data_IF_257682912469
#
_entry.id   IF_257682912469
#
_cell.length_a   1.000
_cell.length_b   1.000
_cell.length_c   1.000
_cell.angle_alpha   90.00
_cell.angle_beta   90.00
_cell.angle_gamma   90.00
#
_symmetry.space_group_name_H-M   'P 1'
#
loop_
_entity.id
_entity.type
_entity.pdbx_description
1 polymer ?
#
# COMPACT_ATOMS: atom_id res chain seq x y z
N UNK A 1 10.14 -1.84 4.05
CA UNK A 1 8.22 -2.33 4.76
C UNK A 1 8.06 -2.66 6.25
N UNK A 2 8.37 -3.62 6.65
CA UNK A 2 8.01 -4.17 7.83
C UNK A 2 8.08 -3.14 9.35
N UNK A 3 9.23 -3.03 9.40
CA UNK A 3 9.54 -1.49 10.16
C UNK A 3 8.43 -0.22 10.02
N UNK A 4 8.19 0.43 8.74
CA UNK A 4 7.24 1.38 8.14
C UNK A 4 5.75 1.09 8.88
N UNK A 5 5.45 -0.37 8.17
CA UNK A 5 4.08 -1.19 8.53
C UNK A 5 4.16 -1.35 10.67
N UNK A 6 4.80 -1.19 10.92
CA UNK A 6 4.91 -1.92 12.56
C UNK A 6 4.68 -0.11 13.05
N UNK A 7 5.52 0.61 12.88
CA UNK A 7 5.17 2.30 13.06
C UNK A 7 3.81 2.67 12.35
N UNK A 8 3.27 2.24 11.59
CA UNK A 8 1.71 2.64 10.89
C UNK A 8 0.58 1.95 12.29
N UNK A 9 0.74 0.65 12.84
CA UNK A 9 0.46 -0.20 13.22
C UNK A 9 0.54 0.77 14.83
N UNK A 10 1.31 1.25 15.20
CA UNK A 10 1.55 2.09 16.35
C UNK A 10 0.82 3.67 16.56
N UNK A 11 1.13 4.25 15.13
CA UNK A 11 0.30 5.27 14.91
C UNK A 11 -1.07 5.25 15.18
N UNK A 12 -1.79 4.09 14.71
CA UNK A 12 -3.09 4.24 14.58
C UNK A 12 -3.57 3.71 16.01
N UNK A 13 -2.89 2.77 16.95
CA UNK A 13 -3.43 3.11 18.00
C UNK A 13 -3.71 4.43 19.00
N UNK A 14 -2.56 4.88 18.53
CA UNK A 14 -3.14 5.91 19.15
C UNK A 14 -4.21 7.76 18.51
N UNK A 15 -4.36 6.95 17.48
CA UNK A 15 -5.16 7.82 16.48
C UNK A 15 -6.56 7.27 16.84
N UNK A 16 -6.93 5.76 17.19
CA UNK A 16 -8.04 5.44 17.62
C UNK A 16 -8.34 6.06 18.64
N UNK A 17 -7.76 6.69 20.01
CA UNK A 17 -7.83 7.45 21.21
C UNK A 17 -8.51 8.59 20.89
N UNK A 18 -7.91 9.14 20.26
CA UNK A 18 -8.66 10.98 19.72
C UNK A 18 -10.29 10.97 19.64
N UNK A 19 -10.72 11.84 20.19
CA UNK A 19 -12.27 11.81 20.43
C UNK A 19 -12.81 12.32 18.54
N UNK A 20 -13.96 11.78 18.18
CA UNK A 20 -13.90 12.19 17.09
C UNK A 20 -13.01 11.19 15.77
N UNK A 21 -12.30 10.41 16.07
CA UNK A 21 -11.79 9.42 14.84
C UNK A 21 -12.64 8.18 15.36
N UNK A 22 -13.19 7.42 13.89
CA UNK A 22 -13.58 6.38 14.25
C UNK A 22 -12.82 5.71 12.36
N UNK A 23 -13.57 4.16 13.00
CA UNK A 23 -12.69 3.34 11.83
C UNK A 23 -11.44 3.45 11.45
N UNK A 24 -10.18 3.83 12.17
CA UNK A 24 -9.15 3.90 12.13
C UNK A 24 -8.69 2.16 11.17
N UNK A 25 -8.48 2.27 10.16
CA UNK A 25 -8.13 1.16 9.41
C UNK A 25 -6.00 1.62 8.79
N UNK A 26 -5.78 0.56 8.92
CA UNK A 26 -4.29 0.61 8.67
C UNK A 26 -4.19 -0.55 7.53
N UNK A 27 -3.64 0.39 6.40
CA UNK A 27 -3.77 -0.30 4.92
C UNK A 27 -2.63 -1.88 5.04
N UNK A 28 -3.40 -2.95 4.74
CA UNK A 28 -2.64 -3.95 5.02
C UNK A 28 -1.58 -4.42 3.83
N UNK A 29 0.00 -4.10 4.07
CA UNK A 29 0.79 -4.28 3.39
C UNK A 29 1.83 -5.24 3.54
N UNK A 30 1.15 -6.12 4.32
CA UNK A 30 1.90 -6.98 5.29
C UNK A 30 0.99 -8.73 4.99
N UNK A 31 1.43 -9.81 5.30
CA UNK A 31 0.88 -10.68 5.91
C UNK A 31 0.61 -12.03 4.26
N UNK A 32 0.97 -11.48 3.61
CA UNK A 32 0.85 -12.61 2.52
C UNK A 32 1.85 -13.78 2.33
N UNK A 33 1.12 -15.43 2.76
CA UNK A 33 2.63 -16.38 2.74
C UNK A 33 2.82 -16.47 1.76
N UNK A 34 4.21 -16.54 1.60
CA UNK A 34 5.22 -16.90 0.11
C UNK A 34 6.16 -17.73 0.75
N UNK A 35 5.91 -18.80 -0.23
CA UNK A 35 6.97 -20.15 -0.47
C UNK A 35 8.17 -19.72 -1.02
N UNK A 36 9.21 -19.28 0.04
CA UNK A 36 10.81 -19.05 -1.05
C UNK A 36 11.78 -19.87 -1.08
N UNK A 37 11.79 -20.34 -1.87
CA UNK A 37 12.54 -21.30 -1.96
C UNK A 37 14.37 -21.29 -2.17
N UNK A 38 15.08 -21.58 -1.15
CA UNK A 38 16.44 -20.82 -1.06
C UNK A 38 17.49 -22.26 -1.73
N UNK A 39 17.85 -21.63 -2.44
CA UNK A 39 19.13 -22.76 -3.73
C UNK A 39 20.75 -22.72 -3.10
N UNK A 40 20.92 -23.98 -2.76
CA UNK A 40 22.53 -24.17 -2.48
C UNK A 40 22.80 -23.96 -3.93
N UNK A 41 23.63 -22.42 -4.46
CA UNK A 41 24.23 -22.76 -5.76
C UNK A 41 25.68 -24.15 -5.70
N UNK A 42 26.20 -24.12 -4.44
CA UNK A 42 27.68 -25.14 -4.57
C UNK A 42 27.07 -26.25 -5.26
N UNK A 43 26.12 -26.80 -4.05
CA UNK A 43 25.49 -28.53 -4.64
C UNK A 43 24.92 -28.67 -5.61
N UNK A 44 24.33 -27.77 -6.38
CA UNK A 44 23.75 -27.50 -7.92
C UNK A 44 24.81 -27.28 -8.78
N UNK A 45 25.40 -26.60 -8.81
CA UNK A 45 26.65 -26.62 -9.50
C UNK A 45 27.47 -28.32 -9.50
N UNK A 46 28.15 -28.77 -8.48
CA UNK A 46 28.50 -29.93 -8.23
C UNK A 46 27.98 -30.94 -8.44
N UNK A 47 26.71 -30.70 -8.44
CA UNK A 47 25.72 -32.11 -9.55
C UNK A 47 25.15 -31.84 -10.80
N UNK A 48 25.64 -30.49 -11.19
CA UNK A 48 25.46 -30.39 -12.87
C UNK A 48 24.06 -30.01 -12.84
N UNK A 49 23.18 -29.37 -11.69
CA UNK A 49 21.75 -29.46 -12.44
C UNK A 49 21.40 -28.17 -12.84
N UNK A 50 20.48 -27.77 -14.06
CA UNK A 50 19.60 -27.34 -14.25
C UNK A 50 18.93 -26.10 -13.47
N UNK A 51 19.08 -24.88 -12.77
CA UNK A 51 18.34 -24.63 -12.04
C UNK A 51 16.83 -24.13 -12.79
N UNK A 52 16.67 -24.06 -14.23
CA UNK A 52 15.31 -23.78 -14.74
C UNK A 52 14.69 -24.91 -14.82
N UNK A 53 15.25 -26.24 -14.90
CA UNK A 53 14.62 -27.35 -14.49
C UNK A 53 14.12 -27.78 -13.04
N UNK A 54 15.18 -27.16 -12.13
CA UNK A 54 14.61 -27.48 -10.48
C UNK A 54 13.58 -26.74 -10.33
N UNK A 55 13.36 -25.36 -11.09
CA UNK A 55 12.39 -24.60 -10.90
C UNK A 55 11.17 -25.01 -11.32
N UNK A 56 11.20 -25.94 -12.51
CA UNK A 56 10.22 -25.85 -13.10
C UNK A 56 9.28 -27.22 -12.63
N UNK A 57 10.09 -28.31 -11.56
CA UNK A 57 9.43 -29.07 -11.14
C UNK A 57 8.82 -28.54 -9.44
N UNK A 58 9.55 -27.57 -8.80
CA UNK A 58 9.27 -26.82 -7.90
C UNK A 58 7.60 -26.05 -8.03
N UNK A 59 7.83 -25.62 -9.06
CA UNK A 59 6.69 -24.89 -9.46
C UNK A 59 5.16 -25.90 -9.49
N UNK A 60 5.51 -27.03 -10.42
CA UNK A 60 4.69 -27.72 -10.93
C UNK A 60 4.02 -28.46 -9.93
N UNK A 61 4.51 -28.84 -8.89
CA UNK A 61 4.25 -29.56 -7.58
C UNK A 61 3.35 -28.16 -6.89
N UNK A 62 4.15 -27.23 -6.65
CA UNK A 62 3.40 -26.19 -5.60
C UNK A 62 2.05 -25.23 -6.28
N UNK A 63 2.35 -25.31 -7.43
CA UNK A 63 1.41 -23.54 -8.46
C UNK A 63 0.96 -24.58 -9.41
N UNK A 64 1.53 -25.47 -9.82
CA UNK A 64 0.91 -26.19 -11.42
C UNK A 64 1.46 -25.26 -12.65
N UNK A 65 1.86 -26.42 -13.86
CA UNK A 65 2.87 -25.93 -14.77
C UNK A 65 1.83 -26.03 -16.14
N UNK A 66 1.65 -24.90 -16.86
CA UNK A 66 0.97 -24.82 -18.19
C UNK A 66 1.78 -26.01 -19.12
N UNK A 67 1.45 -27.09 -19.51
CA UNK A 67 1.48 -27.86 -20.40
C UNK A 67 0.81 -27.68 -21.87
N UNK A 68 0.23 -27.23 -21.87
CA UNK A 68 -0.25 -26.65 -23.14
C UNK A 68 -1.98 -25.91 -23.02
N UNK A 69 -2.46 -25.49 -24.74
CA UNK A 69 -3.60 -24.94 -24.66
C UNK A 69 -4.36 -25.37 -25.27
N UNK A 70 -5.75 -25.76 -24.97
CA UNK A 70 -7.02 -26.80 -25.16
C UNK A 70 -7.78 -25.58 -26.06
N UNK A 71 -8.20 -26.10 -27.33
CA UNK A 71 -9.02 -25.01 -28.24
C UNK A 71 -10.96 -25.65 -28.04
N UNK A 72 -11.46 -24.97 -27.37
CA UNK A 72 -12.90 -25.75 -27.54
C UNK A 72 -13.73 -24.65 -27.90
N UNK A 73 -14.09 -24.81 -29.29
CA UNK A 73 -14.65 -23.69 -30.68
C UNK A 73 -13.69 -22.50 -30.29
N UNK A 74 -14.48 -21.74 -30.09
CA UNK A 74 -13.80 -19.93 -29.93
C UNK A 74 -12.89 -20.02 -28.28
N UNK A 75 -13.04 -20.71 -27.48
CA UNK A 75 -12.82 -20.75 -26.06
C UNK A 75 -11.14 -21.60 -25.71
N UNK A 76 -10.40 -20.72 -25.27
CA UNK A 76 -9.39 -21.39 -24.99
C UNK A 76 -8.85 -21.71 -23.43
N UNK A 77 -8.67 -23.35 -22.96
CA UNK A 77 -8.54 -23.13 -21.92
C UNK A 77 -7.23 -23.79 -21.89
N UNK A 78 -6.11 -22.94 -20.92
CA UNK A 78 -4.71 -23.63 -20.18
C UNK A 78 -4.86 -25.47 -19.86
N UNK A 79 -4.03 -25.98 -20.05
CA UNK A 79 -4.27 -27.33 -19.65
C UNK A 79 -3.09 -27.31 -18.21
N UNK A 80 -3.01 -27.38 -16.88
CA UNK A 80 -2.51 -27.30 -16.05
C UNK A 80 -2.18 -28.79 -15.57
N UNK A 81 -0.70 -29.31 -15.48
CA UNK A 81 -0.08 -29.99 -14.56
C UNK A 81 -0.08 -29.73 -13.35
N UNK A 82 -0.30 -30.03 -12.34
CA UNK A 82 -0.32 -29.60 -10.52
C UNK A 82 -0.15 -31.14 -9.88
N UNK A 83 0.14 -30.70 -8.72
CA UNK A 83 0.11 -32.20 -7.54
C UNK A 83 -1.55 -31.84 -7.21
N UNK A 84 -1.66 -33.14 -6.80
CA UNK A 84 -2.82 -33.17 -5.89
C UNK A 84 -2.88 -32.11 -4.34
N UNK A 85 -4.23 -31.35 -4.40
CA UNK A 85 -3.81 -30.09 -3.22
C UNK A 85 -4.28 -30.60 -2.26
N UNK A 86 -4.79 -31.97 -1.67
CA UNK A 86 -4.17 -32.95 0.10
C UNK A 86 -3.16 -33.41 -0.09
N UNK A 87 -1.97 -33.87 -1.06
CA UNK A 87 -0.88 -34.50 -1.36
C UNK A 87 0.33 -32.80 -1.47
N UNK A 88 -0.06 -31.72 -1.58
CA UNK A 88 0.44 -30.08 -1.60
C UNK A 88 0.89 -29.90 0.21
N UNK A 89 0.05 -29.98 1.00
CA UNK A 89 0.18 -29.39 2.22
C UNK A 89 1.24 -30.39 2.94
N UNK A 90 1.09 -31.80 2.63
CA UNK A 90 2.33 -32.66 3.42
C UNK A 90 3.69 -32.75 2.45
N UNK A 91 3.81 -31.92 1.28
CA UNK A 91 4.70 -31.84 0.33
C UNK A 91 6.43 -31.92 0.72
N UNK A 92 7.14 -32.69 1.10
CA UNK A 92 8.60 -32.31 1.60
C UNK A 92 9.08 -32.79 0.53
N UNK A 93 10.31 -31.37 -0.36
CA UNK A 93 11.11 -31.62 -1.15
C UNK A 93 12.05 -32.99 -1.02
N UNK A 94 12.10 -33.82 0.02
CA UNK A 94 12.72 -35.02 -0.29
C UNK A 94 12.21 -35.73 -0.97
N UNK A 95 10.60 -35.56 -1.10
CA UNK A 95 9.97 -36.22 -2.46
C UNK A 95 10.15 -36.00 -3.33
N UNK A 96 10.22 -35.00 -4.18
CA UNK A 96 10.64 -34.14 -5.18
C UNK A 96 11.94 -34.57 -5.83
N UNK A 97 12.09 -35.34 -6.94
CA UNK A 97 13.45 -35.53 -7.53
C UNK A 97 13.87 -34.78 -8.57
N UNK A 98 15.16 -34.48 -9.23
CA UNK A 98 15.36 -33.55 -10.01
C UNK A 98 16.64 -34.76 -10.90
N UNK A 99 17.09 -34.51 -12.02
CA UNK A 99 18.14 -35.14 -12.80
C UNK A 99 19.32 -34.58 -12.69
N UNK A 100 20.37 -35.36 -12.62
CA UNK A 100 21.32 -34.48 -12.90
C UNK A 100 21.97 -34.53 -14.26
N UNK A 101 22.71 -33.76 -14.80
CA UNK A 101 23.59 -34.10 -16.23
C UNK A 101 23.93 -35.71 -16.24
N UNK A 102 24.13 -36.67 -15.44
CA UNK A 102 24.62 -37.61 -15.38
C UNK A 102 23.20 -38.72 -15.60
N UNK A 103 22.17 -38.18 -15.58
CA UNK A 103 21.00 -39.12 -15.45
C UNK A 103 20.83 -39.12 -13.98
N UNK A 104 21.22 -38.85 -12.96
CA UNK A 104 20.70 -39.65 -11.28
C UNK A 104 20.05 -38.88 -11.03
N UNK A 105 19.01 -39.46 -10.43
CA UNK A 105 18.47 -38.51 -9.55
C UNK A 105 18.41 -38.31 -7.85
N UNK A 106 18.32 -37.20 -7.89
CA UNK A 106 18.81 -36.87 -6.58
C UNK A 106 17.10 -35.83 -5.52
N UNK A 107 17.26 -36.36 -4.48
CA UNK A 107 15.95 -35.06 -3.62
C UNK A 107 16.56 -33.63 -4.21
N UNK A 108 15.33 -33.07 -4.14
CA UNK A 108 15.54 -31.60 -4.29
C UNK A 108 16.03 -30.92 -3.16
N UNK A 109 15.60 -31.45 -1.79
CA UNK A 109 15.69 -30.89 -0.57
C UNK A 109 17.05 -31.00 -0.31
N UNK A 110 18.05 -31.84 -0.65
CA UNK A 110 19.69 -31.88 -0.70
C UNK A 110 20.21 -30.40 -1.82
N UNK A 111 19.59 -29.69 -3.01
CA UNK A 111 20.17 -28.92 -3.00
C UNK A 111 19.26 -27.46 -2.86
N UNK A 112 17.93 -27.47 -2.83
CA UNK A 112 17.15 -26.58 -1.92
C UNK A 112 16.45 -26.66 -0.90
N UNK A 113 16.12 -25.50 0.18
CA UNK A 113 15.03 -25.24 1.20
C UNK A 113 14.05 -24.56 0.90
N UNK A 114 13.03 -24.70 1.44
CA UNK A 114 11.13 -24.10 1.23
C UNK A 114 11.42 -23.13 2.75
N UNK A 115 11.32 -22.07 2.59
CA UNK A 115 10.73 -21.19 3.76
C UNK A 115 9.41 -20.84 3.94
N UNK A 116 8.26 -20.88 4.58
CA UNK A 116 7.42 -20.00 4.94
C UNK A 116 7.25 -18.80 5.37
N UNK A 117 7.49 -17.90 4.64
CA UNK A 117 7.60 -16.72 5.04
C UNK A 117 6.44 -15.28 4.52
N UNK A 118 5.93 -14.55 5.79
CA UNK A 118 5.51 -13.38 5.82
C UNK A 118 5.73 -12.53 4.75
N UNK A 119 5.58 -12.33 3.68
CA UNK A 119 5.62 -11.38 2.38
C UNK A 119 5.06 -9.87 2.42
N UNK A 120 5.74 -9.12 1.76
CA UNK A 120 4.73 -7.88 1.30
C UNK A 120 3.66 -8.67 0.72
N UNK A 121 2.29 -7.97 1.03
CA UNK A 121 1.01 -8.15 0.01
C UNK A 121 1.56 -7.31 -1.15
N UNK A 122 1.74 -5.75 -0.60
CA UNK A 122 1.64 -4.67 -1.75
C UNK A 122 3.03 -3.61 -1.04
N UNK A 123 3.84 -2.91 -1.98
CA UNK A 123 4.62 -2.01 -1.81
C UNK A 123 4.01 -0.60 -2.26
N UNK A 124 3.11 0.17 -1.85
CA UNK A 124 2.88 1.48 -1.98
C UNK A 124 3.64 2.86 -2.14
N UNK A 125 3.93 3.51 -2.58
CA UNK A 125 4.96 4.49 -2.90
C UNK A 125 4.01 5.51 -3.97
N UNK A 126 4.74 6.73 -2.95
CA UNK A 126 4.44 8.14 -3.16
C UNK A 126 5.61 9.00 -3.85
N UNK A 127 5.75 9.81 -4.85
CA UNK A 127 6.96 10.57 -5.38
C UNK A 127 8.36 9.66 -4.59
N UNK A 128 8.36 8.16 -5.29
CA UNK A 128 9.46 7.59 -5.31
C UNK A 128 9.37 6.61 -3.81
N UNK A 129 9.24 7.43 -2.57
CA UNK A 129 9.42 7.06 -1.36
C UNK A 129 8.13 6.43 -1.00
N UNK A 130 8.46 4.61 -0.20
CA UNK A 130 7.36 4.29 0.17
C UNK A 130 6.25 4.78 1.43
N UNK A 131 5.01 4.57 0.67
CA UNK A 131 4.02 5.29 1.86
C UNK A 131 2.96 4.16 2.62
N UNK A 132 2.50 4.14 3.88
CA UNK A 132 1.48 3.46 4.18
C UNK A 132 0.40 4.30 4.23
N UNK A 133 -0.77 3.71 4.38
CA UNK A 133 -2.10 5.05 4.57
C UNK A 133 -2.40 4.46 6.17
N UNK A 134 -3.30 5.25 6.40
CA UNK A 134 -3.80 4.90 8.12
C UNK A 134 -5.15 5.70 7.91
N UNK A 135 -6.25 4.84 7.24
CA UNK A 135 -7.36 5.46 6.77
C UNK A 135 -8.19 6.34 8.14
N UNK A 136 -8.84 7.19 8.23
CA UNK A 136 -9.35 7.37 9.63
C UNK A 136 -10.65 8.09 8.84
N UNK A 137 -11.55 7.85 9.23
CA UNK A 137 -13.20 8.94 9.31
C UNK A 137 -13.62 9.59 10.15
N UNK A 138 -14.17 10.54 10.15
CA UNK A 138 -14.26 11.72 10.97
C UNK A 138 -15.87 11.03 11.73
N UNK A 139 -16.44 11.14 12.61
CA UNK A 139 -17.83 11.21 13.09
C UNK A 139 -18.11 12.32 14.20
N UNK A 140 -19.32 12.99 13.75
CA UNK A 140 -19.78 13.80 14.76
C UNK A 140 -18.98 14.89 15.55
N UNK A 141 -17.82 15.19 14.48
CA UNK A 141 -16.69 16.20 15.02
C UNK A 141 -15.91 17.20 13.35
N UNK A 142 -15.34 18.18 13.59
CA UNK A 142 -15.36 18.22 12.80
C UNK A 142 -13.67 18.10 12.57
N UNK A 143 -13.36 17.91 11.35
CA UNK A 143 -12.66 17.19 10.40
C UNK A 143 -11.30 18.06 10.42
N UNK A 144 -11.15 19.40 10.92
CA UNK A 144 -9.80 20.64 10.99
C UNK A 144 -9.77 20.09 12.56
N UNK A 145 -10.75 20.30 13.78
CA UNK A 145 -10.01 19.53 14.93
C UNK A 145 -9.49 18.44 15.02
N UNK A 146 -10.34 17.72 14.74
CA UNK A 146 -9.65 15.86 14.83
C UNK A 146 -8.47 15.96 13.70
N UNK A 147 -7.97 16.56 12.95
CA UNK A 147 -7.16 16.40 12.57
C UNK A 147 -5.67 17.12 13.17
N UNK A 148 -6.13 18.41 13.90
CA UNK A 148 -5.12 18.70 14.56
C UNK A 148 -4.85 17.86 16.20
N UNK A 149 -5.63 17.56 16.37
CA UNK A 149 -5.71 16.48 17.56
C UNK A 149 -5.10 15.21 17.71
N UNK A 150 -4.79 14.36 15.85
CA UNK A 150 -4.19 13.61 15.35
C UNK A 150 -2.78 14.25 15.77
N UNK A 151 -2.64 15.05 15.02
CA UNK A 151 -1.31 15.90 14.55
C UNK A 151 -0.52 16.03 16.12
N UNK A 152 -1.15 16.85 17.11
CA UNK A 152 -0.44 16.86 18.39
C UNK A 152 -0.30 15.48 19.00
N UNK A 153 -1.19 14.45 18.91
CA UNK A 153 -1.22 13.01 19.68
C UNK A 153 0.10 12.06 19.41
N UNK A 154 0.19 12.38 17.75
CA UNK A 154 1.54 11.84 17.26
C UNK A 154 2.25 12.17 16.91
N UNK A 155 2.73 13.66 17.03
CA UNK A 155 3.99 14.55 17.38
C UNK A 155 4.29 13.84 19.12
N UNK A 156 3.37 13.98 19.83
CA UNK A 156 4.11 13.59 21.48
C UNK A 156 4.61 12.50 21.89
N UNK A 157 3.94 11.41 21.20
CA UNK A 157 3.43 10.23 21.33
C UNK A 157 4.72 9.27 20.55
N UNK A 158 5.24 9.58 18.88
CA UNK A 158 6.19 9.06 18.47
C UNK A 158 7.23 9.57 17.39
N UNK A 159 7.95 9.30 17.84
CA UNK A 159 9.25 9.69 17.73
C UNK A 159 9.74 8.60 16.09
N UNK A 160 9.66 10.39 15.40
CA UNK A 160 10.07 9.28 13.83
C UNK A 160 11.66 9.20 13.83
N UNK A 161 11.94 8.08 12.76
CA UNK A 161 13.70 8.00 12.21
C UNK A 161 13.97 9.05 11.11
N UNK A 162 15.11 9.47 11.00
CA UNK A 162 15.36 10.52 9.90
C UNK A 162 14.91 9.73 8.88
N UNK A 163 13.92 10.64 7.73
CA UNK A 163 13.86 10.21 6.40
C UNK A 163 12.26 9.63 6.35
N UNK A 164 11.60 9.97 8.09
CA UNK A 164 9.96 9.24 7.89
C UNK A 164 9.57 10.49 8.34
N UNK A 165 8.24 10.82 7.91
CA UNK A 165 7.33 11.80 7.96
C UNK A 165 6.07 11.50 7.94
N UNK A 166 4.83 12.05 8.65
CA UNK A 166 3.59 12.25 8.42
C UNK A 166 2.96 13.48 7.36
N UNK A 167 1.99 12.59 6.48
CA UNK A 167 1.42 13.16 5.48
C UNK A 167 0.09 13.35 5.70
N UNK A 168 -0.71 14.32 5.80
CA UNK A 168 -2.23 14.43 6.29
C UNK A 168 -2.83 15.08 5.08
N UNK A 169 -3.53 13.84 4.48
CA UNK A 169 -4.30 14.14 2.88
C UNK A 169 -5.77 13.77 2.90
N UNK A 170 -6.32 14.33 1.47
CA UNK A 170 -8.07 13.44 1.81
C UNK A 170 -8.78 14.91 1.41
N UNK A 171 -9.78 14.31 2.46
CA UNK A 171 -10.66 15.27 2.30
C UNK A 171 -10.56 16.72 3.31
N UNK A 172 -9.38 16.02 4.25
CA UNK A 172 -9.03 18.00 5.10
C UNK A 172 -8.29 18.53 4.02
N UNK A 173 -6.92 18.16 3.17
CA UNK A 173 -6.44 18.68 2.00
C UNK A 173 -7.24 19.53 0.96
N UNK A 174 -8.24 18.58 0.82
CA UNK A 174 -9.29 19.66 0.19
C UNK A 174 -9.99 21.11 0.69
N UNK A 175 -10.34 20.89 1.58
CA UNK A 175 -10.84 21.98 2.93
C UNK A 175 -10.25 22.69 3.11
N UNK A 176 -8.64 22.35 3.51
CA UNK A 176 -7.81 23.82 3.40
C UNK A 176 -7.62 23.92 2.21
N UNK A 177 -7.22 23.31 0.97
CA UNK A 177 -7.41 24.14 -0.38
C UNK A 177 -8.55 25.35 -0.79
N UNK A 178 -9.88 25.02 -0.45
CA UNK A 178 -10.98 25.71 -0.48
C UNK A 178 -10.72 26.84 0.67
N UNK A 179 -10.67 26.74 1.62
CA UNK A 179 -10.88 27.95 2.54
C UNK A 179 -9.28 28.51 2.28
N UNK A 180 -8.39 28.33 1.88
CA UNK A 180 -6.78 29.08 1.30
C UNK A 180 -7.76 29.65 -0.11
N UNK A 181 -8.13 29.11 -0.81
CA UNK A 181 -9.12 29.93 -2.39
C UNK A 181 -10.25 31.06 -1.29
N UNK A 182 -10.72 30.64 -0.97
CA UNK A 182 -11.97 31.54 0.08
C UNK A 182 -11.21 32.69 0.28
N UNK A 183 -10.41 32.72 1.12
CA UNK A 183 -9.35 33.62 1.59
C UNK A 183 -8.98 34.72 0.71
N UNK A 184 -8.84 34.13 -0.78
CA UNK A 184 -7.92 35.18 -1.72
C UNK A 184 -9.08 35.88 -2.14
N UNK A 185 -10.04 35.14 -2.39
CA UNK A 185 -11.20 35.37 -3.32
C UNK A 185 -11.91 36.41 -3.06
N UNK A 186 -12.67 35.77 -2.16
CA UNK A 186 -13.83 36.90 -0.59
C UNK A 186 -12.98 38.54 -0.55
N UNK A 187 -11.85 38.75 -0.01
CA UNK A 187 -11.29 40.21 -0.80
C UNK A 187 -11.07 40.91 -2.10
N UNK A 188 -10.99 40.15 -2.35
CA UNK A 188 -10.81 40.38 -4.14
C UNK A 188 -11.90 40.59 -4.81
N UNK A 189 -12.88 40.42 -4.62
CA UNK A 189 -14.31 40.44 -5.09
C UNK A 189 -15.30 41.38 -4.06
N UNK A 190 -14.65 42.20 -2.99
CA UNK A 190 -14.69 42.97 -2.32
C UNK A 190 -14.81 44.18 -2.77
N UNK A 191 -13.33 43.63 -2.99
CA UNK A 191 -12.55 45.14 -3.59
C UNK A 191 -12.82 45.84 -4.83
N UNK A 192 -13.36 44.43 -5.61
CA UNK A 192 -14.22 44.65 -7.04
C UNK A 192 -14.86 45.60 -6.81
N UNK A 193 -16.04 44.93 -5.98
CA UNK A 193 -17.20 45.68 -5.93
C UNK A 193 -16.99 47.21 -5.39
N UNK A 194 -16.08 47.54 -4.36
CA UNK A 194 -15.72 48.76 -3.81
C UNK A 194 -15.61 49.33 -4.78
N UNK A 195 -14.59 49.32 -5.72
CA UNK A 195 -14.28 49.84 -6.84
C UNK A 195 -15.18 50.55 -7.90
N UNK A 196 -16.08 49.41 -8.32
CA UNK A 196 -17.24 49.74 -9.16
C UNK A 196 -18.43 50.83 -8.42
N UNK A 197 -18.77 50.87 -7.38
CA UNK A 197 -19.49 51.44 -6.59
C UNK A 197 -18.55 52.73 -6.39
N UNK A 198 -17.30 52.88 -6.06
CA UNK A 198 -16.88 54.13 -5.78
C UNK A 198 -16.79 55.15 -7.28
N UNK A 199 -16.89 54.36 -8.52
CA UNK A 199 -16.64 54.98 -10.02
C UNK A 199 -18.53 55.66 -9.85
N UNK A 200 -18.84 54.17 -9.85
CA UNK A 200 -20.65 54.97 -9.75
C UNK A 200 -20.70 56.35 -8.98
N UNK A 201 -20.58 56.35 -7.30
CA UNK A 201 -21.20 57.57 -6.71
C UNK A 201 -20.00 58.46 -6.57
N UNK A 202 -18.99 58.79 -7.02
CA UNK A 202 -17.97 58.83 -6.13
C UNK A 202 -17.55 59.48 -5.11
N UNK A 203 -17.78 58.85 -4.47
CA UNK A 203 -17.66 59.17 -2.91
C UNK A 203 -17.95 58.36 -2.19
N UNK A 204 -17.40 57.05 -1.04
CA UNK A 204 -16.54 56.75 -0.24
C UNK A 204 -17.69 56.36 0.92
N UNK A 205 -18.31 57.41 1.13
CA UNK A 205 -19.38 57.31 2.56
C UNK A 205 -20.29 56.74 1.81
N UNK A 206 -20.85 57.00 0.77
CA UNK A 206 -22.22 56.06 0.09
C UNK A 206 -22.03 55.10 -0.14
N UNK A 207 -20.82 54.47 -0.59
CA UNK A 207 -20.36 53.47 -0.83
C UNK A 207 -20.43 52.18 0.10
N UNK A 208 -19.95 52.67 1.66
CA UNK A 208 -20.02 51.93 2.86
C UNK A 208 -21.13 52.09 3.24
N UNK A 209 -21.93 52.79 3.18
CA UNK A 209 -23.71 52.63 3.68
C UNK A 209 -24.13 51.85 2.62
N UNK A 210 -24.16 51.72 1.23
CA UNK A 210 -25.03 50.98 0.53
C UNK A 210 -24.51 49.33 0.93
N UNK A 211 -23.11 49.37 1.48
CA UNK A 211 -22.42 47.87 1.37
C UNK A 211 -23.17 47.57 2.97
N UNK A 212 -23.15 48.40 3.50
CA UNK A 212 -23.82 47.83 5.61
C UNK A 212 -24.98 47.46 5.54
N UNK A 213 -25.91 48.14 4.48
CA UNK A 213 -27.35 48.00 4.31
C UNK A 213 -27.69 46.99 3.08
N UNK A 214 -26.96 45.89 2.80
CA UNK A 214 -27.59 44.51 2.11
C UNK A 214 -27.01 43.61 2.63
#
# INVERSE_FOLDING_TARGET
THELYERAKEAATFVEKVPGAADVIVEQTMGLPQLVVKYNRGKIARYGINIQELNTIIRTAYAGESAGVIFENERRFDLVVRLDQEKVADLNLDKLFVRTSEGIQIPVGEVASIDLVSGPLQINRDATKRRIVIGVNVRDADIQQVVANIQETLNKNIKLKPGYYFEYGGQFENLQNAINTLLVVIPVALMLILLILFFAFKNITYCLLYTSDA
#
